data_IF_903775004694
#
_entry.id   IF_903775004694
#
_cell.length_a   1.000
_cell.length_b   1.000
_cell.length_c   1.000
_cell.angle_alpha   90.00
_cell.angle_beta   90.00
_cell.angle_gamma   90.00
#
_symmetry.space_group_name_H-M   'P 1'
#
loop_
_entity.id
_entity.type
_entity.pdbx_description
1 polymer ?
#
# COMPACT_ATOMS: atom_id res chain seq x y z
N UNK A 1 -34.63 -24.77 -13.25
CA UNK A 1 -33.35 -25.14 -14.10
C UNK A 1 -32.60 -25.53 -14.69
N UNK A 2 -31.85 -26.26 -13.90
CA UNK A 2 -30.15 -26.85 -13.96
C UNK A 2 -30.91 -28.34 -14.30
N UNK A 3 -31.58 -28.89 -13.83
CA UNK A 3 -31.84 -30.01 -13.76
C UNK A 3 -32.62 -30.42 -15.09
N UNK A 4 -33.31 -29.50 -15.82
CA UNK A 4 -33.94 -30.09 -17.20
C UNK A 4 -33.02 -29.89 -18.30
N UNK A 5 -31.59 -28.78 -18.45
CA UNK A 5 -30.73 -28.70 -19.03
C UNK A 5 -29.51 -29.67 -19.22
N UNK A 6 -29.38 -30.19 -17.55
CA UNK A 6 -28.51 -31.70 -17.91
C UNK A 6 -28.88 -33.08 -19.25
N UNK A 7 -30.25 -32.64 -18.73
CA UNK A 7 -30.88 -33.84 -19.13
C UNK A 7 -31.15 -33.91 -20.35
N UNK A 8 -31.48 -32.53 -21.71
CA UNK A 8 -31.29 -32.75 -22.69
C UNK A 8 -30.06 -32.90 -23.28
N UNK A 9 -28.98 -32.21 -22.57
CA UNK A 9 -27.33 -32.28 -22.93
C UNK A 9 -27.21 -33.62 -23.14
N UNK A 10 -27.63 -34.66 -21.99
CA UNK A 10 -27.29 -35.81 -22.22
C UNK A 10 -28.17 -36.67 -23.23
N UNK A 11 -29.22 -36.38 -23.86
CA UNK A 11 -30.08 -36.91 -25.03
C UNK A 11 -29.63 -36.25 -26.29
N UNK A 12 -29.29 -35.24 -26.19
CA UNK A 12 -28.23 -35.03 -27.57
C UNK A 12 -26.81 -35.69 -27.51
N UNK A 13 -26.38 -35.73 -26.57
CA UNK A 13 -24.75 -36.74 -26.65
C UNK A 13 -25.30 -37.66 -26.72
N UNK A 14 -26.12 -38.90 -26.66
CA UNK A 14 -26.63 -39.94 -27.03
C UNK A 14 -26.79 -40.38 -28.35
N UNK A 15 -27.45 -39.34 -28.96
CA UNK A 15 -28.10 -39.02 -30.40
C UNK A 15 -26.66 -38.82 -31.01
N UNK A 16 -25.50 -38.42 -30.40
CA UNK A 16 -24.51 -37.64 -31.75
C UNK A 16 -23.53 -39.29 -32.18
N UNK A 17 -23.27 -39.15 -32.94
CA UNK A 17 -22.19 -40.42 -33.52
C UNK A 17 -20.97 -40.28 -33.35
N UNK A 18 -19.67 -41.13 -33.49
CA UNK A 18 -18.57 -41.19 -32.92
C UNK A 18 -17.81 -39.83 -33.71
N UNK A 19 -17.87 -39.82 -34.67
CA UNK A 19 -17.04 -38.71 -35.48
C UNK A 19 -17.09 -36.83 -34.60
N UNK A 20 -18.52 -37.15 -34.36
CA UNK A 20 -19.15 -35.84 -34.29
C UNK A 20 -18.52 -35.28 -32.50
N UNK A 21 -18.93 -36.45 -32.20
CA UNK A 21 -18.29 -36.62 -30.60
C UNK A 21 -16.45 -36.17 -30.32
N UNK A 22 -15.94 -36.44 -31.30
CA UNK A 22 -14.26 -36.64 -32.12
C UNK A 22 -14.73 -35.20 -31.69
N UNK A 23 -15.12 -34.70 -33.04
CA UNK A 23 -14.88 -33.31 -33.46
C UNK A 23 -15.54 -32.27 -32.35
N UNK A 24 -16.28 -32.38 -31.20
CA UNK A 24 -16.46 -31.50 -30.29
C UNK A 24 -15.60 -31.25 -29.26
N UNK A 25 -14.72 -32.69 -28.77
CA UNK A 25 -13.24 -33.11 -28.40
C UNK A 25 -12.61 -32.43 -28.76
N UNK A 26 -12.41 -32.12 -30.13
CA UNK A 26 -11.13 -31.34 -30.54
C UNK A 26 -11.62 -30.01 -30.31
N UNK A 27 -12.67 -29.71 -30.91
CA UNK A 27 -13.49 -27.77 -30.74
C UNK A 27 -13.33 -27.37 -29.30
N UNK A 28 -13.34 -28.18 -28.38
CA UNK A 28 -13.35 -27.37 -26.70
C UNK A 28 -11.54 -27.65 -26.72
N UNK A 29 -11.20 -28.31 -27.25
CA UNK A 29 -9.56 -28.77 -27.25
C UNK A 29 -8.97 -27.12 -27.51
N UNK A 30 -9.33 -27.35 -28.75
CA UNK A 30 -8.82 -25.51 -29.38
C UNK A 30 -9.21 -24.30 -28.70
N UNK A 31 -10.38 -24.20 -28.31
CA UNK A 31 -11.10 -23.34 -27.43
C UNK A 31 -9.85 -23.39 -26.34
N UNK A 32 -9.93 -24.26 -25.43
CA UNK A 32 -8.97 -24.31 -24.13
C UNK A 32 -7.22 -23.70 -24.33
N UNK A 33 -7.07 -24.41 -25.49
CA UNK A 33 -5.75 -23.96 -25.82
C UNK A 33 -5.75 -22.78 -26.51
N UNK A 34 -6.71 -21.73 -27.13
CA UNK A 34 -6.72 -20.84 -27.48
C UNK A 34 -6.51 -19.55 -26.67
N UNK A 35 -7.52 -19.97 -25.25
CA UNK A 35 -7.81 -19.49 -24.07
C UNK A 35 -6.78 -19.56 -23.11
N UNK A 36 -5.96 -20.70 -23.38
CA UNK A 36 -4.46 -20.69 -22.17
C UNK A 36 -2.92 -19.86 -23.14
N UNK A 37 -3.33 -19.67 -24.37
CA UNK A 37 -2.23 -19.16 -25.13
C UNK A 37 -2.46 -18.17 -25.71
N UNK A 38 -3.65 -17.70 -25.61
CA UNK A 38 -4.05 -16.14 -25.86
C UNK A 38 -3.10 -15.12 -24.86
N UNK A 39 -2.13 -14.00 -25.22
CA UNK A 39 -1.04 -13.22 -24.78
C UNK A 39 -2.37 -12.65 -23.76
N UNK A 40 -2.19 -13.07 -22.74
CA UNK A 40 -2.61 -12.41 -21.71
C UNK A 40 -2.09 -10.89 -21.52
N UNK A 41 -2.62 -9.94 -22.55
CA UNK A 41 -2.63 -8.57 -22.82
C UNK A 41 -2.97 -7.83 -21.76
N UNK A 42 -1.85 -7.43 -21.02
CA UNK A 42 -2.41 -6.57 -19.20
C UNK A 42 -3.44 -5.79 -19.33
N UNK A 43 -4.72 -6.20 -18.87
CA UNK A 43 -6.20 -5.50 -19.29
C UNK A 43 -5.37 -4.23 -18.37
N UNK A 44 -4.25 -4.12 -17.55
CA UNK A 44 -3.61 -2.47 -17.04
C UNK A 44 -3.75 -1.64 -18.55
N UNK A 45 -3.24 -2.05 -20.05
CA UNK A 45 -3.73 -1.19 -21.11
C UNK A 45 -5.01 -1.02 -21.73
N UNK A 46 -5.93 -1.70 -21.30
CA UNK A 46 -7.23 -1.40 -22.06
C UNK A 46 -8.07 -0.08 -21.36
N UNK A 47 -7.64 0.49 -19.70
CA UNK A 47 -7.88 1.30 -18.78
C UNK A 47 -7.03 2.81 -19.46
N UNK A 48 -5.94 2.63 -19.89
CA UNK A 48 -5.22 3.77 -20.19
C UNK A 48 -5.34 3.98 -21.43
N UNK A 49 -5.56 3.28 -22.46
CA UNK A 49 -6.42 3.44 -24.55
C UNK A 49 -7.67 4.18 -24.49
N UNK A 50 -8.23 3.95 -24.17
CA UNK A 50 -9.51 4.90 -23.71
C UNK A 50 -9.60 6.18 -22.93
N UNK A 51 -8.17 6.49 -22.04
CA UNK A 51 -8.44 7.58 -22.42
C UNK A 51 -7.49 8.82 -22.80
N UNK A 52 -6.86 8.08 -23.92
CA UNK A 52 -5.75 8.64 -24.68
C UNK A 52 -6.40 9.30 -25.98
N UNK A 53 -7.90 9.06 -26.75
CA UNK A 53 -8.90 9.52 -27.38
C UNK A 53 -8.99 10.68 -27.31
N UNK A 54 -9.66 10.93 -26.27
CA UNK A 54 -10.08 12.42 -26.15
C UNK A 54 -9.58 13.50 -25.94
N UNK A 55 -9.68 14.39 -26.38
CA UNK A 55 -8.60 15.69 -26.55
C UNK A 55 -9.29 16.86 -25.75
N UNK A 56 -10.25 15.87 -24.55
CA UNK A 56 -9.74 16.67 -23.36
C UNK A 56 -9.09 16.80 -22.38
N UNK A 57 -8.19 17.43 -22.13
CA UNK A 57 -7.52 17.32 -20.61
C UNK A 57 -8.03 17.09 -19.43
N UNK A 58 -9.30 16.55 -18.83
CA UNK A 58 -9.70 16.64 -17.76
C UNK A 58 -9.12 15.77 -16.45
N UNK A 59 -8.10 14.48 -16.87
CA UNK A 59 -7.22 14.32 -15.66
C UNK A 59 -6.02 13.82 -15.93
N UNK A 60 -5.02 14.43 -14.89
CA UNK A 60 -3.73 14.50 -15.26
C UNK A 60 -3.38 12.84 -14.29
N UNK A 61 -2.76 11.74 -14.79
CA UNK A 61 -2.35 11.00 -14.47
C UNK A 61 -0.95 10.90 -13.52
N UNK A 62 -0.90 10.89 -12.04
CA UNK A 62 0.05 11.13 -11.48
C UNK A 62 0.49 9.84 -10.42
N UNK A 63 2.08 9.84 -10.86
CA UNK A 63 2.68 8.45 -10.47
C UNK A 63 3.59 8.52 -9.55
N UNK A 64 4.20 7.28 -8.61
CA UNK A 64 4.92 7.63 -7.25
C UNK A 64 4.86 8.61 -6.52
N UNK A 65 5.98 8.85 -6.20
CA UNK A 65 6.17 10.06 -4.96
C UNK A 65 5.29 11.08 -5.41
N UNK A 66 5.13 11.21 -6.44
CA UNK A 66 4.69 12.61 -6.41
C UNK A 66 2.83 12.69 -7.12
N UNK A 67 2.29 11.69 -6.15
CA UNK A 67 0.84 11.46 -5.88
C UNK A 67 0.68 12.06 -4.33
N UNK A 68 1.28 12.42 -3.49
CA UNK A 68 1.59 13.64 -2.76
C UNK A 68 2.02 14.31 -2.70
N UNK A 69 1.34 15.16 -3.58
CA UNK A 69 1.43 16.89 -3.82
C UNK A 69 0.55 17.89 -3.20
N UNK A 70 0.51 18.75 -2.87
CA UNK A 70 -0.31 20.08 -1.97
C UNK A 70 -2.12 19.34 -2.33
N UNK A 71 -2.41 19.37 -3.58
CA UNK A 71 -4.20 18.77 -3.51
C UNK A 71 -3.71 17.25 -2.53
N UNK A 72 -3.03 16.27 -2.77
CA UNK A 72 -3.18 15.24 -2.09
C UNK A 72 -3.32 15.27 -0.29
N UNK A 73 -1.86 16.13 -0.21
CA UNK A 73 -1.61 16.76 1.40
C UNK A 73 -3.19 17.10 1.86
N UNK A 74 -3.55 18.12 1.48
CA UNK A 74 -4.74 18.66 1.88
C UNK A 74 -6.22 17.67 2.43
N UNK A 75 -6.49 16.62 1.53
CA UNK A 75 -7.50 15.73 1.63
C UNK A 75 -7.06 14.13 2.04
N UNK A 76 -5.94 14.48 2.56
CA UNK A 76 -5.21 12.86 2.85
C UNK A 76 -5.94 12.24 4.39
N UNK A 77 -6.29 13.28 5.25
CA UNK A 77 -6.38 12.49 6.70
C UNK A 77 -8.14 12.72 6.74
N UNK A 78 -8.73 13.32 5.61
CA UNK A 78 -10.32 12.63 5.46
C UNK A 78 -10.07 11.27 4.41
N UNK A 79 -9.57 10.80 3.61
CA UNK A 79 -9.68 9.84 3.42
C UNK A 79 -9.20 8.40 4.04
N UNK A 80 -7.49 8.88 4.89
CA UNK A 80 -6.76 7.67 5.30
C UNK A 80 -6.70 7.77 6.55
N UNK A 81 -7.15 9.10 7.06
CA UNK A 81 -6.72 9.01 8.81
C UNK A 81 -8.00 7.73 9.55
N UNK A 82 -7.38 6.75 10.28
CA UNK A 82 -8.11 6.15 11.42
C UNK A 82 -7.49 6.07 12.21
N UNK A 83 -8.07 7.56 13.20
CA UNK A 83 -7.80 7.36 14.88
C UNK A 83 -7.93 6.08 15.54
N UNK A 84 -8.34 5.41 15.58
CA UNK A 84 -8.71 3.83 16.47
C UNK A 84 -7.38 2.73 15.33
N UNK A 85 -6.88 3.17 14.48
CA UNK A 85 -6.12 2.31 14.22
C UNK A 85 -4.48 2.80 14.42
N UNK A 86 -4.39 3.92 14.45
CA UNK A 86 -3.46 4.67 14.94
C UNK A 86 -2.78 4.83 16.51
N UNK A 87 -4.45 4.90 17.24
CA UNK A 87 -3.87 4.58 18.81
C UNK A 87 -3.57 3.28 19.09
N UNK A 88 -4.12 2.34 18.27
CA UNK A 88 -3.73 0.62 18.39
C UNK A 88 -2.14 0.79 17.75
N UNK A 89 -2.13 0.96 16.89
CA UNK A 89 -0.47 1.01 16.53
C UNK A 89 0.40 1.51 17.69
N UNK A 90 -0.07 3.12 18.61
CA UNK A 90 1.23 2.82 19.19
C UNK A 90 0.77 2.51 20.42
N UNK A 91 -0.43 1.70 20.87
CA UNK A 91 -0.55 1.24 22.64
C UNK A 91 0.48 -0.61 21.91
N UNK A 92 0.60 -0.77 20.87
CA UNK A 92 1.24 -1.77 20.79
C UNK A 92 2.41 -1.94 20.07
N UNK A 93 3.23 -0.82 19.91
CA UNK A 93 4.69 -0.02 20.13
C UNK A 93 4.65 -0.03 21.83
N UNK A 94 3.85 0.65 22.80
CA UNK A 94 4.47 1.09 23.94
C UNK A 94 4.51 -0.45 24.79
N UNK A 95 3.33 -1.29 24.90
CA UNK A 95 3.13 -2.54 25.30
C UNK A 95 4.32 -3.55 24.55
N UNK A 96 4.40 -3.35 23.53
CA UNK A 96 5.70 -4.92 23.34
C UNK A 96 7.18 -4.08 23.13
N UNK A 97 7.50 -3.06 23.33
CA UNK A 97 8.64 -2.40 23.11
C UNK A 97 9.52 -1.88 24.83
N UNK A 98 8.42 -1.28 25.07
CA UNK A 98 8.52 -0.41 26.36
C UNK A 98 9.38 0.25 26.50
N UNK A 99 9.14 1.34 25.95
CA UNK A 99 10.07 2.47 25.31
C UNK A 99 10.60 3.11 26.78
N UNK A 100 11.35 3.93 27.07
CA UNK A 100 11.54 4.83 28.18
C UNK A 100 11.35 6.43 27.68
N UNK A 101 11.56 6.92 28.95
CA UNK A 101 11.42 8.23 28.69
C UNK A 101 12.57 8.86 28.00
N UNK A 102 13.53 8.47 27.72
CA UNK A 102 14.42 9.28 27.07
C UNK A 102 14.60 8.56 25.55
N UNK A 103 13.85 7.48 25.54
CA UNK A 103 13.62 6.90 23.84
C UNK A 103 13.03 8.30 23.22
N UNK A 104 14.30 7.78 21.56
CA UNK A 104 13.99 8.99 20.90
C UNK A 104 13.62 8.18 19.15
N UNK A 105 12.33 8.23 18.67
CA UNK A 105 11.51 8.06 17.85
C UNK A 105 11.98 8.69 16.50
N UNK A 106 12.06 7.95 15.57
CA UNK A 106 12.06 8.07 13.69
C UNK A 106 10.90 7.47 12.93
N UNK A 107 9.79 8.39 12.77
CA UNK A 107 8.55 7.65 11.95
C UNK A 107 8.82 8.35 10.53
N UNK A 108 9.12 7.05 9.52
CA UNK A 108 9.98 7.41 7.99
C UNK A 108 8.34 6.88 7.09
N UNK A 109 8.17 8.26 6.51
CA UNK A 109 7.10 8.32 5.86
C UNK A 109 6.27 8.57 6.98
N UNK A 110 6.30 9.82 7.31
CA UNK A 110 5.24 10.10 8.50
C UNK A 110 3.83 10.54 8.21
N UNK A 111 3.80 11.42 7.04
CA UNK A 111 2.51 11.75 5.94
C UNK A 111 2.56 13.24 7.04
N UNK A 112 1.41 13.20 7.15
CA UNK A 112 0.56 14.47 7.88
C UNK A 112 1.05 14.53 9.37
N UNK A 113 1.53 13.35 9.83
CA UNK A 113 2.09 14.17 11.39
C UNK A 113 1.46 13.08 12.32
N UNK A 114 0.83 12.26 12.14
CA UNK A 114 -0.63 11.67 13.35
C UNK A 114 0.11 10.94 14.30
N UNK A 115 1.52 10.20 13.80
CA UNK A 115 2.06 8.88 14.87
C UNK A 115 3.31 10.11 15.48
N UNK A 116 4.25 10.52 14.81
CA UNK A 116 4.97 11.73 15.62
C UNK A 116 4.17 12.34 17.01
N UNK A 117 3.24 12.90 16.29
CA UNK A 117 2.14 14.05 17.27
C UNK A 117 1.93 13.05 18.52
N UNK A 118 1.35 11.53 18.25
CA UNK A 118 0.76 10.52 19.59
C UNK A 118 2.00 10.36 20.27
N UNK A 119 3.37 9.95 19.92
CA UNK A 119 4.43 9.75 20.63
C UNK A 119 4.56 10.87 21.09
N UNK A 120 4.82 12.90 20.05
CA UNK A 120 4.98 13.52 21.47
C UNK A 120 4.26 13.85 22.45
N UNK A 121 2.77 13.63 22.53
CA UNK A 121 1.65 13.81 23.45
C UNK A 121 2.05 12.51 24.74
N UNK A 122 2.66 11.31 24.24
CA UNK A 122 3.64 10.60 25.43
C UNK A 122 4.82 11.09 25.95
N UNK A 123 5.03 12.03 25.96
CA UNK A 123 6.05 12.67 26.00
C UNK A 123 7.59 12.07 25.30
N UNK A 124 7.77 11.65 24.66
CA UNK A 124 8.58 11.06 23.66
C UNK A 124 9.24 12.07 23.29
N UNK A 125 10.59 11.90 22.86
CA UNK A 125 11.55 12.73 21.63
C UNK A 125 11.32 11.88 19.84
N UNK A 126 10.52 12.58 19.31
CA UNK A 126 10.14 11.87 17.86
C UNK A 126 9.62 13.04 17.03
N UNK A 127 10.64 12.31 15.85
CA UNK A 127 10.91 13.04 14.46
C UNK A 127 10.29 12.30 13.56
N UNK A 128 9.25 12.96 12.24
CA UNK A 128 9.25 12.91 11.28
C UNK A 128 9.95 12.93 10.10
N UNK A 129 10.31 12.02 9.35
CA UNK A 129 10.80 12.49 7.99
C UNK A 129 9.50 11.36 6.83
N UNK A 130 9.60 12.26 6.04
CA UNK A 130 8.81 12.17 4.53
C UNK A 130 9.43 13.00 3.56
N UNK A 131 9.46 12.21 2.21
CA UNK A 131 10.05 12.62 0.82
C UNK A 131 9.04 13.65 0.34
N UNK A 132 7.49 14.36 0.54
CA UNK A 132 6.95 15.12 0.41
C UNK A 132 7.11 16.01 1.14
N UNK A 133 7.60 17.04 0.30
CA UNK A 133 7.59 18.84 0.87
C UNK A 133 6.03 19.05 1.36
N UNK A 134 4.96 18.47 0.26
CA UNK A 134 3.69 19.16 0.80
C UNK A 134 3.04 18.21 2.21
N UNK A 135 3.57 16.54 2.37
CA UNK A 135 3.17 15.87 3.46
C UNK A 135 3.86 16.74 4.60
N UNK A 136 5.16 16.94 4.44
CA UNK A 136 6.17 17.61 5.89
C UNK A 136 5.20 19.29 5.95
N UNK A 137 5.02 19.98 5.29
CA UNK A 137 4.42 20.97 5.37
C UNK A 137 2.87 20.90 5.82
N UNK A 138 2.10 20.12 5.51
CA UNK A 138 0.87 19.31 6.27
C UNK A 138 1.00 19.14 7.79
N UNK A 139 1.96 17.80 7.83
CA UNK A 139 2.68 17.90 9.18
C UNK A 139 3.30 19.07 10.43
N UNK A 140 4.10 19.62 9.69
CA UNK A 140 3.99 21.31 10.54
C UNK A 140 3.17 22.00 10.77
N UNK A 141 1.70 22.11 9.82
CA UNK A 141 0.39 23.12 10.55
C UNK A 141 -0.61 22.36 11.43
N UNK A 142 -0.31 20.85 11.05
CA UNK A 142 -1.65 19.94 12.16
C UNK A 142 -0.15 20.23 13.82
N UNK A 143 0.85 19.79 13.38
CA UNK A 143 1.61 19.63 14.62
C UNK A 143 2.78 20.73 14.92
N UNK A 144 2.43 21.85 15.08
CA UNK A 144 3.83 23.02 14.91
C UNK A 144 5.21 22.65 16.08
N UNK A 145 4.71 21.98 17.06
CA UNK A 145 5.24 21.61 18.50
C UNK A 145 6.01 20.36 17.88
N UNK A 146 5.70 19.41 17.10
CA UNK A 146 6.45 18.71 16.45
C UNK A 146 7.22 18.23 15.58
N UNK A 147 8.44 17.58 15.50
CA UNK A 147 9.59 17.97 14.36
C UNK A 147 9.60 17.43 13.44
N UNK A 148 9.69 17.83 12.30
CA UNK A 148 9.50 16.97 10.50
C UNK A 148 10.58 17.32 10.03
N UNK A 149 11.14 17.09 8.96
CA UNK A 149 11.99 16.45 8.11
C UNK A 149 11.82 16.02 7.30
N UNK A 150 11.98 17.13 5.85
CA UNK A 150 11.73 16.52 4.52
C UNK A 150 12.93 15.55 4.28
N UNK A 151 12.99 14.25 3.37
CA UNK A 151 13.96 14.03 3.37
C UNK A 151 13.93 12.33 2.76
N UNK A 152 14.87 11.83 1.61
CA UNK A 152 15.20 10.52 1.49
C UNK A 152 15.75 9.39 2.34
N UNK A 153 15.05 8.84 2.65
CA UNK A 153 15.26 7.48 3.82
C UNK A 153 16.25 6.58 2.88
N UNK A 154 16.17 6.73 1.74
CA UNK A 154 17.21 6.44 1.09
C UNK A 154 18.86 6.94 0.61
N UNK A 155 18.78 7.65 1.32
CA UNK A 155 20.28 8.83 1.98
C UNK A 155 20.38 8.20 3.16
N UNK A 156 21.67 7.67 3.27
CA UNK A 156 22.29 7.55 4.50
C UNK A 156 22.66 8.64 4.69
N UNK A 157 22.81 9.86 4.67
CA UNK A 157 23.19 10.85 5.06
C UNK A 157 22.39 12.01 6.13
N UNK A 158 21.38 11.31 5.47
CA UNK A 158 19.43 11.91 6.01
C UNK A 158 19.63 12.18 7.75
N UNK A 159 20.32 11.15 8.39
CA UNK A 159 20.55 11.16 9.66
C UNK A 159 22.01 10.65 10.04
N UNK A 160 22.34 11.10 11.10
CA UNK A 160 24.00 10.34 11.83
C UNK A 160 23.62 9.43 11.97
N UNK A 161 24.31 8.44 12.54
CA UNK A 161 24.81 7.18 13.11
C UNK A 161 24.26 7.23 14.46
N UNK A 162 23.51 6.10 14.48
CA UNK A 162 22.94 5.95 16.22
C UNK A 162 22.26 6.65 17.09
N UNK A 163 21.79 7.85 15.81
CA UNK A 163 20.61 8.62 16.37
C UNK A 163 19.15 8.20 17.12
N UNK A 164 19.07 7.25 16.83
CA UNK A 164 17.75 6.86 17.47
C UNK A 164 17.14 5.99 17.66
N UNK A 165 16.46 5.10 19.17
CA UNK A 165 16.63 4.18 20.07
C UNK A 165 15.16 3.45 19.23
N UNK A 166 14.30 4.05 18.40
CA UNK A 166 13.38 3.49 17.89
C UNK A 166 12.96 3.80 16.13
N UNK A 167 12.77 3.22 15.28
CA UNK A 167 12.67 3.67 13.87
C UNK A 167 11.34 2.88 13.47
N UNK A 168 10.07 3.68 13.03
CA UNK A 168 8.61 3.05 12.77
C UNK A 168 8.52 3.48 11.27
N UNK A 169 8.62 2.67 10.46
CA UNK A 169 7.78 2.34 9.02
C UNK A 169 6.55 1.73 8.88
N UNK A 170 5.38 2.56 9.17
CA UNK A 170 4.06 2.34 9.37
C UNK A 170 3.24 2.11 8.00
N UNK A 171 2.01 2.18 7.80
CA UNK A 171 1.02 2.53 6.66
C UNK A 171 1.73 1.44 5.62
N UNK A 172 2.16 0.43 5.91
CA UNK A 172 3.08 -0.19 4.09
C UNK A 172 4.09 1.04 3.55
N UNK A 173 4.45 1.69 4.16
CA UNK A 173 5.33 2.65 3.85
C UNK A 173 6.48 1.75 3.12
N UNK A 174 6.56 0.37 3.35
CA UNK A 174 8.22 -0.27 3.45
C UNK A 174 7.67 -0.60 1.97
N UNK A 175 6.46 -0.29 1.54
CA UNK A 175 6.43 -1.18 -0.46
C UNK A 175 6.98 -0.34 -0.79
N UNK A 176 6.46 1.21 -0.90
CA UNK A 176 7.32 2.40 -1.40
C UNK A 176 8.56 2.18 -2.07
N UNK A 177 9.29 1.85 -1.50
CA UNK A 177 10.85 2.04 -1.34
C UNK A 177 11.60 0.78 -2.62
N UNK A 178 11.94 1.51 -3.59
CA UNK A 178 12.14 0.73 -4.64
C UNK A 178 13.62 -0.52 -4.49
N UNK A 179 14.28 -0.42 -3.38
CA UNK A 179 15.77 -0.90 -2.79
C UNK A 179 15.50 -0.83 -1.32
N UNK A 180 14.34 -1.95 -0.86
CA UNK A 180 14.39 -2.11 0.26
C UNK A 180 15.68 -2.54 1.27
N UNK A 181 16.65 -2.98 0.34
CA UNK A 181 18.10 -3.39 1.45
C UNK A 181 18.51 -2.32 1.91
N UNK A 182 19.01 -1.41 0.94
CA UNK A 182 19.72 0.06 1.36
C UNK A 182 18.74 0.85 2.54
N UNK A 183 17.38 0.26 2.04
CA UNK A 183 16.47 1.08 3.30
C UNK A 183 16.60 0.42 4.57
N UNK A 184 16.68 -0.71 4.70
CA UNK A 184 16.98 -1.44 6.22
C UNK A 184 18.50 -1.45 6.87
N UNK A 185 19.63 -1.00 5.50
CA UNK A 185 20.82 -1.03 6.40
C UNK A 185 20.89 0.79 6.59
N UNK A 186 19.97 1.90 6.39
CA UNK A 186 20.26 3.37 6.60
C UNK A 186 19.02 3.06 8.14
N UNK A 187 18.07 3.08 7.96
CA UNK A 187 17.62 2.18 9.15
C UNK A 187 18.63 1.46 10.19
N UNK A 188 20.07 0.89 10.48
CA UNK A 188 20.52 -0.33 11.12
C UNK A 188 21.48 0.59 11.06
N UNK A 189 21.92 1.57 10.39
CA UNK A 189 23.18 2.80 11.01
C UNK A 189 22.62 3.89 11.99
N UNK A 190 21.28 3.97 11.50
CA UNK A 190 20.84 5.50 12.05
C UNK A 190 20.34 4.82 13.26
N UNK A 191 19.71 3.45 13.40
CA UNK A 191 19.34 2.85 15.11
C UNK A 191 20.94 2.55 16.43
N UNK A 192 20.41 3.40 18.00
CA UNK A 192 21.35 2.67 18.16
C UNK A 192 21.79 1.87 18.91
N UNK A 193 22.85 1.00 19.32
CA UNK A 193 22.83 -0.51 19.99
C UNK A 193 21.47 -0.56 20.63
N UNK A 194 21.08 -2.02 19.75
CA UNK A 194 19.73 -2.60 20.81
C UNK A 194 18.46 -1.48 20.87
N UNK A 195 18.56 -0.64 19.43
CA UNK A 195 17.35 -0.42 19.17
C UNK A 195 16.75 -1.01 18.17
N UNK A 196 15.21 -0.81 18.40
CA UNK A 196 13.99 -1.54 17.47
C UNK A 196 13.65 -0.66 16.22
N UNK A 197 13.50 -1.62 15.15
CA UNK A 197 12.68 -1.32 14.11
C UNK A 197 11.62 -1.75 13.57
N UNK A 198 10.44 -1.01 13.88
CA UNK A 198 9.07 -1.67 13.70
C UNK A 198 8.49 -1.07 11.93
N UNK A 199 7.93 -2.06 11.94
CA UNK A 199 7.71 -2.52 9.72
C UNK A 199 6.40 -2.83 9.73
N UNK A 200 4.98 -2.25 9.56
CA UNK A 200 3.81 -2.76 9.25
C UNK A 200 3.83 -3.48 7.98
N UNK A 201 3.71 -4.67 8.08
CA UNK A 201 3.43 -5.75 6.53
C UNK A 201 2.21 -6.27 6.74
N UNK A 202 1.79 -6.09 5.27
CA UNK A 202 0.97 -7.34 4.47
C UNK A 202 1.13 -8.60 5.01
N UNK A 203 -0.08 -9.30 5.56
CA UNK A 203 -0.15 -10.58 5.41
C UNK A 203 -0.43 -11.05 4.12
N UNK A 204 0.27 -11.70 3.30
CA UNK A 204 -0.21 -12.12 2.19
C UNK A 204 -1.00 -12.82 2.16
N UNK A 205 -1.36 -14.25 2.96
CA UNK A 205 -2.31 -15.07 3.16
C UNK A 205 -3.95 -14.70 3.16
N UNK A 206 -3.46 -13.40 3.90
CA UNK A 206 -5.05 -12.59 4.38
C UNK A 206 -5.54 -11.46 3.63
N UNK A 207 -4.46 -10.93 2.38
CA UNK A 207 -4.76 -9.67 1.94
C UNK A 207 -5.42 -9.66 0.71
N UNK A 208 -6.75 -9.34 0.76
CA UNK A 208 -7.39 -8.89 -0.55
C UNK A 208 -7.36 -7.62 -1.03
N UNK A 209 -6.83 -7.48 -2.04
CA UNK A 209 -6.48 -6.69 -3.25
C UNK A 209 -7.68 -6.09 -3.65
N UNK A 210 -8.55 -6.73 -3.58
CA UNK A 210 -9.55 -6.05 -3.62
C UNK A 210 -10.52 -4.97 -2.35
N UNK A 211 -10.08 -4.54 -2.13
CA UNK A 211 -11.07 -3.41 -0.81
C UNK A 211 -12.42 -3.00 -1.78
N UNK A 212 -13.12 -3.31 -1.44
CA UNK A 212 -14.67 -2.39 -1.84
C UNK A 212 -14.54 -1.74 -1.16
N UNK A 213 -14.18 -0.15 -2.47
CA UNK A 213 -14.84 1.10 -2.03
C UNK A 213 -16.09 1.60 -1.70
N UNK A 214 -16.86 0.49 -1.29
CA UNK A 214 -17.94 0.88 -1.31
C UNK A 214 -18.70 0.91 0.65
N UNK A 215 -17.50 0.46 1.32
CA UNK A 215 -18.01 0.45 2.92
C UNK A 215 -17.71 1.97 3.39
N UNK A 216 -17.18 2.63 2.60
CA UNK A 216 -16.89 4.64 2.63
C UNK A 216 -17.87 4.98 2.21
N UNK A 217 -19.00 4.67 1.89
CA UNK A 217 -20.23 5.64 0.91
C UNK A 217 -21.02 5.02 1.80
N UNK A 218 -21.65 4.00 2.39
CA UNK A 218 -22.72 3.51 3.41
C UNK A 218 -22.74 4.15 5.17
N UNK A 219 -22.26 5.10 5.73
CA UNK A 219 -21.89 5.71 6.66
C UNK A 219 -22.64 7.12 6.83
#
# INVERSE_FOLDING_TARGET
MAKTFTSQLNKLWKNTSYCEKIFYFFTIFIIIYLLTNLPYKNLNNLESMDIMNSNNNRFNSVHGNNIYDDFYSNIYDDLVLNNHKNAFEIALIENDLKPKSNSNFLDIGSGTGHHVAALHNLNYQAQGLDISPSMINRAKLNYPDCSFKQGDALKSITFPQNSFTHILCLYFTIYLFKNKRLFLQNCYNWLKPTGYLVIHLVNKNKFDPILPVADVLTN
#
